data_IF_254760444107
#
_entry.id   IF_254760444107
#
_cell.length_a   1.000
_cell.length_b   1.000
_cell.length_c   1.000
_cell.angle_alpha   90.00
_cell.angle_beta   90.00
_cell.angle_gamma   90.00
#
_symmetry.space_group_name_H-M   'P 1'
#
loop_
_entity.id
_entity.type
_entity.pdbx_description
1 polymer ?
#
# COMPACT_ATOMS: atom_id res chain seq x y z
N UNK A 1 -28.36 -6.27 8.90
CA UNK A 1 -27.28 -6.64 9.64
C UNK A 1 -27.85 -7.19 10.98
N UNK A 2 -27.51 -8.40 11.66
CA UNK A 2 -27.74 -8.78 12.51
C UNK A 2 -26.55 -8.75 14.04
N UNK A 3 -25.72 -7.33 13.60
CA UNK A 3 -24.92 -7.15 14.71
C UNK A 3 -25.55 -5.55 15.11
N UNK A 4 -25.88 -5.40 16.82
CA UNK A 4 -25.64 -4.34 16.91
C UNK A 4 -24.81 -2.60 17.07
N UNK A 5 -25.41 -1.81 17.19
CA UNK A 5 -24.61 -0.55 16.85
C UNK A 5 -23.15 -0.21 16.99
N UNK A 6 -21.96 -0.27 16.73
CA UNK A 6 -20.94 -0.10 17.99
C UNK A 6 -20.56 -1.12 18.31
N UNK A 7 -19.82 -1.12 19.43
CA UNK A 7 -19.30 -1.41 20.66
C UNK A 7 -17.52 -0.98 21.07
N UNK A 8 -17.78 -0.72 22.28
CA UNK A 8 -16.15 0.14 22.79
C UNK A 8 -16.01 -1.25 23.64
N UNK A 9 -14.17 -1.81 22.94
CA UNK A 9 -13.57 -2.73 23.84
C UNK A 9 -12.12 -2.41 23.78
N UNK A 10 -10.88 -2.80 24.35
CA UNK A 10 -9.76 -2.52 24.15
C UNK A 10 -8.99 -3.09 25.10
N UNK A 11 -7.81 -2.92 24.97
CA UNK A 11 -6.68 -3.58 25.66
C UNK A 11 -6.29 -2.17 26.56
N UNK A 12 -5.21 -2.02 27.68
CA UNK A 12 -4.91 -1.04 28.40
C UNK A 12 -3.67 0.01 27.50
N UNK A 13 -3.48 0.40 28.04
CA UNK A 13 -2.60 1.48 27.53
C UNK A 13 -3.01 2.14 25.66
N UNK A 14 -3.50 1.42 25.20
CA UNK A 14 -4.04 1.86 23.69
C UNK A 14 -5.66 2.14 23.85
N UNK A 15 -5.87 3.35 23.01
CA UNK A 15 -7.19 4.02 22.66
C UNK A 15 -7.96 3.37 21.42
N UNK A 16 -7.09 2.64 20.88
CA UNK A 16 -7.54 1.19 19.69
C UNK A 16 -7.11 0.05 19.21
N UNK A 17 -7.21 -0.06 18.20
CA UNK A 17 -6.96 -1.72 17.74
C UNK A 17 -7.72 -2.70 17.56
N UNK A 18 -8.89 -3.08 18.85
CA UNK A 18 -10.05 -3.58 18.95
C UNK A 18 -11.62 -2.88 18.20
N UNK A 19 -12.42 -3.27 17.31
CA UNK A 19 -13.53 -3.38 17.09
C UNK A 19 -14.65 -3.89 17.74
N UNK A 20 -15.11 -3.75 18.95
CA UNK A 20 -16.56 -4.05 19.72
C UNK A 20 -17.40 -4.50 18.41
N UNK A 21 -18.28 -5.50 18.55
CA UNK A 21 -19.21 -6.11 17.88
C UNK A 21 -19.77 -7.15 18.69
N UNK A 22 -20.82 -7.06 18.97
CA UNK A 22 -22.06 -8.10 19.69
C UNK A 22 -23.43 -8.35 18.75
N UNK A 23 -23.95 -9.44 18.63
CA UNK A 23 -25.12 -10.01 18.06
C UNK A 23 -26.28 -9.37 18.83
N UNK A 24 -27.25 -9.45 17.91
CA UNK A 24 -28.79 -8.84 18.08
C UNK A 24 -29.10 -9.54 18.63
N UNK A 25 -28.83 -10.76 18.29
CA UNK A 25 -29.82 -12.62 18.93
C UNK A 25 -28.81 -13.23 19.79
N UNK A 26 -28.72 -12.74 20.68
CA UNK A 26 -27.48 -13.29 21.74
C UNK A 26 -28.07 -14.68 21.96
N UNK A 27 -29.39 -14.65 22.40
CA UNK A 27 -29.85 -16.50 22.89
C UNK A 27 -29.90 -16.88 21.93
N UNK A 28 -30.00 -16.90 20.61
CA UNK A 28 -30.15 -17.76 19.88
C UNK A 28 -28.62 -18.32 19.45
N UNK A 29 -27.99 -17.31 18.76
CA UNK A 29 -26.71 -17.25 18.54
C UNK A 29 -25.46 -16.86 19.56
N UNK A 30 -25.33 -18.13 20.76
CA UNK A 30 -24.73 -17.30 21.91
C UNK A 30 -23.30 -17.80 21.51
N UNK A 31 -22.31 -18.17 20.61
CA UNK A 31 -21.30 -18.44 20.68
C UNK A 31 -20.51 -17.49 19.56
N UNK A 32 -21.32 -16.18 19.28
CA UNK A 32 -20.87 -14.66 18.59
C UNK A 32 -21.64 -13.34 19.31
N UNK A 33 -22.51 -13.87 20.47
CA UNK A 33 -22.74 -13.22 21.56
C UNK A 33 -21.77 -11.44 21.17
N UNK A 34 -20.51 -12.03 21.90
CA UNK A 34 -19.24 -11.02 21.55
C UNK A 34 -18.52 -12.02 20.21
N UNK A 35 -18.27 -10.58 19.61
CA UNK A 35 -17.48 -11.16 18.31
C UNK A 35 -16.45 -10.05 17.63
N UNK A 36 -15.60 -9.79 18.88
CA UNK A 36 -14.79 -8.47 18.71
C UNK A 36 -13.63 -9.08 17.51
N UNK A 37 -13.34 -7.90 16.49
CA UNK A 37 -12.06 -7.87 15.68
C UNK A 37 -10.96 -6.96 16.35
N UNK A 38 -10.01 -8.23 16.43
CA UNK A 38 -8.75 -7.31 16.89
C UNK A 38 -7.49 -7.33 15.29
N UNK A 39 -7.16 -5.96 15.60
CA UNK A 39 -6.32 -5.78 14.45
C UNK A 39 -5.10 -5.76 14.15
N UNK A 40 -4.08 -6.52 13.87
CA UNK A 40 -2.65 -6.67 14.12
C UNK A 40 -2.07 -6.36 13.16
N UNK A 41 -1.10 -5.61 13.42
CA UNK A 41 0.08 -4.34 12.88
C UNK A 41 0.97 -5.94 11.17
N UNK A 42 0.47 -5.65 10.19
CA UNK A 42 1.17 -6.51 8.85
C UNK A 42 2.70 -6.15 9.17
N UNK A 43 3.42 -6.85 8.34
CA UNK A 43 5.14 -6.74 8.11
C UNK A 43 4.82 -5.83 6.71
N UNK A 44 5.63 -4.94 6.68
CA UNK A 44 5.73 -4.23 5.51
C UNK A 44 5.84 -5.07 3.76
N UNK A 45 4.85 -4.63 3.39
CA UNK A 45 4.18 -5.58 2.26
C UNK A 45 3.75 -6.96 1.81
N UNK A 46 3.39 -7.79 3.00
CA UNK A 46 2.81 -8.81 3.78
C UNK A 46 3.70 -10.08 3.36
N UNK A 47 5.36 -9.88 3.35
CA UNK A 47 6.22 -10.78 3.22
C UNK A 47 6.08 -11.69 4.81
N UNK A 48 5.94 -13.19 4.97
CA UNK A 48 6.07 -13.74 5.88
C UNK A 48 6.60 -15.43 5.84
N UNK A 49 6.94 -15.62 6.83
CA UNK A 49 7.44 -17.59 6.76
C UNK A 49 6.55 -18.23 7.41
N UNK A 50 6.39 -19.31 7.29
CA UNK A 50 5.23 -20.13 7.54
C UNK A 50 5.17 -19.90 9.19
N UNK A 51 6.37 -20.25 9.90
CA UNK A 51 6.44 -20.31 11.14
C UNK A 51 5.71 -19.17 11.96
N UNK A 52 6.40 -18.20 11.67
CA UNK A 52 5.32 -16.99 12.32
C UNK A 52 3.88 -17.27 11.68
N UNK A 53 3.42 -17.66 10.71
CA UNK A 53 1.81 -17.77 10.64
C UNK A 53 1.35 -18.81 11.30
N UNK A 54 2.27 -19.94 11.33
CA UNK A 54 1.28 -21.19 11.83
C UNK A 54 1.42 -20.63 13.51
N UNK A 55 2.34 -19.87 14.20
CA UNK A 55 2.05 -19.37 15.63
C UNK A 55 1.20 -18.21 15.82
N UNK A 56 0.48 -17.65 14.67
CA UNK A 56 -0.70 -16.73 14.75
C UNK A 56 -1.95 -17.46 15.06
N UNK A 57 -1.85 -18.86 13.88
CA UNK A 57 -3.02 -19.49 13.55
C UNK A 57 -3.13 -20.12 15.09
N UNK A 58 -2.25 -20.84 15.49
CA UNK A 58 -2.07 -21.48 16.73
C UNK A 58 -3.00 -20.48 17.67
N UNK A 59 -2.21 -19.26 18.20
CA UNK A 59 -2.67 -18.24 18.77
C UNK A 59 -4.24 -18.04 18.59
N UNK A 60 -4.52 -17.99 17.98
CA UNK A 60 -6.01 -17.35 17.22
C UNK A 60 -6.96 -18.81 17.26
N UNK A 61 -6.81 -19.57 17.38
CA UNK A 61 -7.13 -20.96 17.11
C UNK A 61 -7.58 -21.44 18.58
N UNK A 62 -6.41 -21.09 19.82
CA UNK A 62 -6.97 -21.21 21.03
C UNK A 62 -8.08 -20.35 21.50
N UNK A 63 -8.00 -18.86 21.56
CA UNK A 63 -8.45 -17.63 21.90
C UNK A 63 -9.21 -16.61 21.04
N UNK A 64 -9.47 -17.47 20.40
CA UNK A 64 -10.42 -16.60 18.88
C UNK A 64 -11.47 -17.96 18.15
N UNK A 65 -11.88 -17.32 17.08
CA UNK A 65 -12.83 -18.13 16.07
C UNK A 65 -12.02 -19.22 15.31
N UNK A 66 -10.82 -18.62 14.97
CA UNK A 66 -9.84 -19.48 14.01
C UNK A 66 -10.52 -18.37 12.77
N UNK A 67 -11.29 -17.52 12.63
CA UNK A 67 -11.69 -16.88 11.49
C UNK A 67 -10.85 -15.61 11.44
N UNK A 68 -10.16 -15.75 10.19
CA UNK A 68 -9.24 -14.44 9.71
C UNK A 68 -9.71 -13.41 8.26
N UNK A 69 -9.59 -12.16 8.15
CA UNK A 69 -8.99 -11.82 7.32
C UNK A 69 -7.59 -11.95 6.87
N UNK A 70 -7.34 -11.66 5.53
CA UNK A 70 -5.64 -11.72 5.30
C UNK A 70 -6.07 -10.91 3.63
N UNK A 71 -5.91 -10.00 3.91
CA UNK A 71 -5.92 -8.96 4.51
C UNK A 71 -6.80 -7.76 4.93
N UNK A 72 -7.29 -6.53 5.86
CA UNK A 72 -7.85 -5.81 5.77
C UNK A 72 -7.38 -4.93 5.02
N UNK A 73 -8.18 -4.03 4.39
CA UNK A 73 -8.18 -3.53 3.10
C UNK A 73 -7.12 -2.23 3.84
N UNK A 74 -6.77 -2.29 4.78
CA UNK A 74 -6.09 -0.83 5.51
C UNK A 74 -4.76 -1.25 5.46
N UNK A 75 -4.67 -3.02 5.53
CA UNK A 75 -3.23 -3.79 5.50
C UNK A 75 -3.16 -4.52 6.59
N UNK A 76 -3.81 -4.13 8.24
CA UNK A 76 -3.93 -4.95 9.47
C UNK A 76 -4.38 -6.70 8.85
N UNK A 77 -3.79 -7.34 9.15
CA UNK A 77 -4.28 -9.25 9.50
C UNK A 77 -5.27 -9.08 10.62
N UNK A 78 -6.62 -9.23 10.42
CA UNK A 78 -7.55 -9.05 11.41
C UNK A 78 -8.14 -10.58 11.75
N UNK A 79 -7.62 -10.58 13.22
CA UNK A 79 -8.29 -11.55 13.99
C UNK A 79 -9.94 -11.68 14.34
N UNK A 80 -10.59 -11.79 13.45
CA UNK A 80 -12.46 -11.86 13.16
C UNK A 80 -13.22 -12.54 14.35
N UNK A 81 -13.21 -12.05 15.54
CA UNK A 81 -14.43 -13.00 16.37
C UNK A 81 -13.20 -13.48 17.50
N UNK A 82 -13.66 -12.37 18.82
CA UNK A 82 -13.14 -13.45 19.96
C UNK A 82 -14.18 -12.38 21.51
N UNK A 83 -13.88 -13.34 22.52
CA UNK A 83 -14.77 -12.50 23.39
C UNK A 83 -13.96 -11.14 24.25
N UNK A 84 -14.53 -10.28 25.08
CA UNK A 84 -13.99 -9.42 25.71
C UNK A 84 -12.93 -9.75 26.62
N UNK A 85 -12.93 -10.96 26.76
CA UNK A 85 -12.18 -11.70 28.10
C UNK A 85 -10.66 -12.21 27.67
N UNK A 86 -10.60 -12.53 26.32
CA UNK A 86 -9.59 -12.71 25.86
C UNK A 86 -9.05 -11.64 24.80
N UNK A 87 -9.36 -10.41 25.06
CA UNK A 87 -8.72 -9.22 23.83
C UNK A 87 -7.47 -9.07 24.91
N UNK A 88 -7.11 -9.03 26.42
CA UNK A 88 -6.07 -8.86 26.62
C UNK A 88 -4.83 -10.10 26.88
N UNK A 89 -5.49 -11.57 27.18
CA UNK A 89 -4.43 -12.11 26.98
C UNK A 89 -4.07 -12.38 25.46
N UNK A 90 -4.44 -12.17 24.32
CA UNK A 90 -4.14 -12.23 22.99
C UNK A 90 -3.18 -11.08 22.84
N UNK A 91 -3.41 -10.07 23.35
CA UNK A 91 -2.21 -8.97 23.02
C UNK A 91 -1.13 -9.21 23.95
N UNK A 92 -1.45 -9.99 25.29
CA UNK A 92 -0.36 -10.08 25.95
C UNK A 92 1.10 -11.18 25.45
N UNK A 93 0.13 -12.31 25.01
CA UNK A 93 0.68 -12.95 23.89
C UNK A 93 1.18 -12.55 22.38
N UNK A 94 1.02 -12.23 21.48
CA UNK A 94 0.99 -10.72 20.49
C UNK A 94 2.44 -10.60 21.02
N UNK A 95 2.20 -9.31 21.67
CA UNK A 95 3.65 -8.31 22.18
C UNK A 95 4.66 -9.23 23.06
N UNK A 96 4.52 -10.07 23.87
CA UNK A 96 5.70 -10.78 24.61
C UNK A 96 6.35 -11.78 24.13
N UNK A 97 5.39 -13.06 23.22
CA UNK A 97 5.64 -13.77 22.73
C UNK A 97 6.52 -13.79 21.17
N UNK A 98 5.16 -12.76 20.52
CA UNK A 98 5.34 -12.45 19.27
C UNK A 98 5.83 -11.73 18.55
N UNK A 99 6.20 -11.09 19.53
CA UNK A 99 7.31 -9.33 19.29
C UNK A 99 6.25 -8.68 18.19
N UNK A 100 5.07 -8.61 18.04
CA UNK A 100 4.19 -8.24 17.64
C UNK A 100 2.55 -7.33 17.78
N UNK A 101 2.40 -6.16 17.54
CA UNK A 101 1.56 -5.22 18.07
C UNK A 101 0.67 -5.14 17.11
N UNK A 102 -0.46 -4.78 17.91
CA UNK A 102 -1.71 -4.08 17.31
C UNK A 102 -1.93 -3.53 15.83
N UNK A 103 -2.55 -2.83 15.01
CA UNK A 103 -2.96 -1.78 14.24
C UNK A 103 -3.94 -0.81 14.78
N UNK A 104 -3.92 -0.19 13.88
CA UNK A 104 -4.74 1.46 14.41
C UNK A 104 -6.30 1.71 14.09
N UNK A 105 -7.01 1.78 15.29
CA UNK A 105 -8.21 2.22 14.39
C UNK A 105 -8.81 3.56 15.55
N UNK A 106 -9.51 4.22 15.11
CA UNK A 106 -10.11 5.66 15.97
C UNK A 106 -9.87 6.61 15.01
N UNK A 107 -9.87 7.62 15.69
CA UNK A 107 -9.40 9.15 15.31
C UNK A 107 -7.93 9.59 15.77
N UNK A 108 -6.89 8.45 14.95
CA UNK A 108 -5.29 8.00 14.83
C UNK A 108 -5.02 8.20 13.77
N UNK A 109 -3.78 8.19 13.57
CA UNK A 109 -2.95 7.40 12.84
C UNK A 109 -3.69 5.69 12.67
N UNK A 110 -3.29 5.45 11.58
CA UNK A 110 -4.09 3.76 11.11
C UNK A 110 -2.26 3.25 10.20
N UNK A 111 -2.92 1.94 10.89
CA UNK A 111 -1.59 1.12 10.11
C UNK A 111 -1.50 1.44 8.95
N UNK A 112 0.03 1.75 8.69
CA UNK A 112 0.52 2.29 7.18
C UNK A 112 0.72 1.11 6.54
N UNK A 113 1.03 1.21 4.95
CA UNK A 113 0.71 -0.03 4.19
C UNK A 113 1.71 0.51 2.92
N UNK A 114 2.55 -0.16 2.20
CA UNK A 114 2.93 -0.16 1.16
C UNK A 114 2.48 -1.01 -0.12
N UNK A 115 3.15 -0.88 -1.41
CA UNK A 115 3.32 -1.59 -2.26
C UNK A 115 4.66 -2.71 -2.00
N UNK A 116 4.96 -3.58 -2.32
CA UNK A 116 6.07 -4.55 -2.34
C UNK A 116 7.50 -3.86 -2.88
N UNK A 117 7.74 -2.62 -2.69
CA UNK A 117 9.07 -1.87 -3.55
C UNK A 117 10.03 -1.90 -4.31
N UNK A 118 11.02 -2.33 -3.86
CA UNK A 118 12.35 -2.63 -4.14
C UNK A 118 12.64 -4.09 -4.20
N UNK A 119 11.77 -4.90 -2.98
CA UNK A 119 11.69 -6.00 -2.76
C UNK A 119 11.76 -7.23 -4.27
N UNK A 120 10.45 -6.62 -5.12
CA UNK A 120 10.43 -7.65 -5.95
C UNK A 120 9.82 -6.77 -7.52
N UNK A 121 10.55 -5.41 -7.05
CA UNK A 121 9.61 -4.44 -8.55
C UNK A 121 10.79 -3.61 -8.90
N UNK A 122 11.52 -3.92 -10.24
CA UNK A 122 12.18 -2.81 -10.81
C UNK A 122 11.95 -1.75 -11.24
N UNK A 123 10.58 -0.93 -10.80
CA UNK A 123 9.97 0.26 -11.30
C UNK A 123 10.18 1.14 -10.02
N UNK A 124 10.48 0.22 -8.96
CA UNK A 124 10.10 1.27 -7.26
C UNK A 124 11.56 2.45 -7.20
N UNK A 125 11.01 3.60 -7.16
CA UNK A 125 12.10 4.34 -7.40
C UNK A 125 12.69 4.84 -5.93
N UNK A 126 11.54 4.47 -4.74
CA UNK A 126 11.69 4.67 -3.35
C UNK A 126 11.71 3.16 -2.53
N UNK A 127 12.38 3.08 -1.56
CA UNK A 127 12.26 2.03 -0.57
C UNK A 127 11.06 2.06 0.15
N UNK A 128 10.35 1.54 -0.25
CA UNK A 128 8.77 1.98 0.28
C UNK A 128 8.61 1.32 1.64
N UNK A 129 9.19 -0.30 1.57
CA UNK A 129 9.31 -0.90 2.67
C UNK A 129 9.96 -0.40 4.17
N UNK A 130 11.22 0.15 3.93
CA UNK A 130 11.58 0.51 4.81
C UNK A 130 11.02 2.10 5.18
N UNK A 131 10.76 2.99 4.75
CA UNK A 131 9.88 3.57 4.78
C UNK A 131 8.52 3.59 5.61
N UNK A 132 7.92 2.86 5.20
CA UNK A 132 6.44 2.52 5.95
C UNK A 132 6.89 1.79 6.95
N UNK A 133 8.00 1.03 7.44
CA UNK A 133 8.47 0.39 8.50
C UNK A 133 8.80 1.58 9.37
N UNK A 134 9.93 2.29 9.09
CA UNK A 134 10.11 3.67 9.99
C UNK A 134 8.95 4.35 10.34
N UNK A 135 8.20 5.14 9.61
CA UNK A 135 7.24 5.88 9.80
C UNK A 135 5.94 4.87 10.40
N UNK A 136 5.81 3.62 10.53
CA UNK A 136 5.18 3.22 11.85
C UNK A 136 5.44 3.26 13.23
N UNK A 137 6.78 2.99 13.47
CA UNK A 137 7.91 2.51 14.01
C UNK A 137 7.66 4.29 14.95
N UNK A 138 7.97 5.31 14.18
CA UNK A 138 8.02 6.48 14.72
C UNK A 138 6.68 7.45 15.26
N UNK A 139 5.55 7.21 14.62
CA UNK A 139 4.29 7.48 14.79
C UNK A 139 3.48 6.61 15.61
N UNK A 140 3.97 5.46 16.70
CA UNK A 140 3.80 4.60 17.57
C UNK A 140 2.72 5.48 18.23
N UNK A 141 2.69 6.78 19.25
CA UNK A 141 1.64 7.16 19.91
C UNK A 141 0.68 7.74 19.05
N UNK A 142 0.79 8.02 18.09
CA UNK A 142 -0.20 8.81 17.06
C UNK A 142 -0.88 7.71 16.13
N UNK A 143 -0.68 6.28 16.22
CA UNK A 143 -1.12 5.11 15.50
C UNK A 143 -2.14 4.52 17.10
N UNK A 144 -1.62 4.06 18.13
CA UNK A 144 -2.05 3.70 19.40
C UNK A 144 -3.18 4.62 20.36
N UNK A 145 -2.93 5.74 20.34
CA UNK A 145 -3.45 6.73 21.42
C UNK A 145 -4.09 8.04 20.48
N UNK A 146 -5.53 7.68 20.16
CA UNK A 146 -5.99 8.88 19.02
C UNK A 146 -6.30 10.30 19.95
N UNK A 147 -5.17 11.05 19.06
CA UNK A 147 -4.79 12.69 19.49
C UNK A 147 -5.53 13.26 18.31
N UNK A 148 -5.94 12.67 17.04
CA UNK A 148 -6.23 13.34 16.01
C UNK A 148 -7.71 13.92 15.87
N UNK A 149 -8.52 14.91 15.05
CA UNK A 149 -9.77 15.10 15.18
C UNK A 149 -10.63 14.01 14.45
N UNK A 150 -9.80 13.48 13.74
CA UNK A 150 -10.53 12.30 12.82
C UNK A 150 -8.98 10.82 12.53
N UNK A 151 -9.96 10.24 12.17
CA UNK A 151 -8.56 9.35 11.15
C UNK A 151 -7.60 9.52 9.88
N UNK A 152 -6.08 9.45 10.19
CA UNK A 152 -5.36 9.50 8.86
C UNK A 152 -4.54 8.48 8.79
N UNK A 153 -4.36 8.29 7.74
CA UNK A 153 -3.53 6.97 6.83
C UNK A 153 -2.06 7.73 6.03
N UNK A 154 -1.66 6.75 6.50
CA UNK A 154 0.19 6.85 5.30
C UNK A 154 -0.36 5.62 4.46
N UNK A 155 0.46 5.82 3.09
CA UNK A 155 0.48 4.45 2.35
C UNK A 155 1.85 4.69 1.14
N UNK A 156 2.41 4.05 1.06
CA UNK A 156 3.89 4.34 -0.50
C UNK A 156 3.63 3.41 -1.16
N UNK A 157 3.62 3.82 -2.47
CA UNK A 157 3.87 3.68 -3.58
C UNK A 157 4.99 3.71 -4.55
N UNK A 158 5.37 2.98 -4.67
CA UNK A 158 6.96 2.75 -5.34
C UNK A 158 6.82 3.51 -6.94
N UNK A 159 5.79 3.85 -7.55
CA UNK A 159 6.15 4.61 -8.46
C UNK A 159 4.44 4.79 -9.21
N UNK A 160 3.96 5.54 -10.11
CA UNK A 160 2.60 6.05 -10.29
C UNK A 160 1.84 4.64 -10.67
N UNK A 161 1.79 3.78 -11.26
CA UNK A 161 1.62 2.60 -11.03
C UNK A 161 0.16 2.43 -10.08
N UNK A 162 0.95 2.98 -8.67
CA UNK A 162 0.19 2.97 -7.71
C UNK A 162 -0.38 1.69 -6.99
N UNK A 163 0.12 0.92 -7.05
CA UNK A 163 -0.11 -0.95 -6.37
C UNK A 163 -0.98 -0.79 -5.09
N UNK A 164 -0.77 -0.04 -4.24
CA UNK A 164 -1.58 0.20 -3.02
C UNK A 164 -2.75 1.27 -2.93
N UNK A 165 -2.41 2.01 -3.84
CA UNK A 165 -3.78 2.84 -4.17
C UNK A 165 -3.39 3.66 -3.40
N UNK A 166 -2.27 4.34 -2.73
CA UNK A 166 -2.58 5.16 -1.77
C UNK A 166 -3.04 6.18 -2.01
N UNK A 167 -2.83 6.86 -3.27
CA UNK A 167 -4.18 7.90 -4.20
C UNK A 167 -5.00 7.92 -3.96
N UNK A 168 -5.83 7.23 -3.47
CA UNK A 168 -7.56 6.75 -2.91
C UNK A 168 -7.25 6.66 -2.22
N UNK A 169 -6.56 6.09 -1.10
CA UNK A 169 -6.89 5.59 0.33
C UNK A 169 -6.07 6.16 1.18
N UNK A 170 -5.26 7.15 0.79
CA UNK A 170 -4.39 7.64 2.40
C UNK A 170 -5.15 9.10 2.28
N UNK A 171 -4.91 9.56 3.47
CA UNK A 171 -5.03 10.74 3.59
C UNK A 171 -3.70 11.45 3.84
N UNK A 172 -2.06 11.05 3.40
CA UNK A 172 -1.24 10.95 3.02
C UNK A 172 -0.47 10.11 2.15
N UNK A 173 -0.45 10.43 0.91
CA UNK A 173 -0.14 9.57 0.14
C UNK A 173 1.53 9.91 -0.66
N UNK A 174 2.13 9.04 -0.53
CA UNK A 174 3.55 8.56 -1.14
C UNK A 174 4.05 7.97 -2.15
N UNK A 175 4.67 8.72 -3.67
CA UNK A 175 4.29 7.83 -4.71
C UNK A 175 5.95 8.27 -4.60
N UNK A 176 6.38 7.17 -5.41
CA UNK A 176 8.00 7.65 -5.96
C UNK A 176 7.91 7.84 -7.52
N UNK A 177 8.73 8.94 -7.81
CA UNK A 177 9.07 9.07 -9.03
C UNK A 177 10.76 9.48 -9.54
N UNK A 178 11.25 9.40 -10.45
CA UNK A 178 12.56 10.32 -10.66
C UNK A 178 12.71 11.59 -11.41
N UNK A 179 13.47 12.33 -11.02
CA UNK A 179 13.54 13.77 -11.91
C UNK A 179 14.60 13.73 -12.98
N UNK A 180 15.24 12.75 -13.54
CA UNK A 180 16.36 12.91 -14.51
C UNK A 180 15.67 12.12 -16.05
N UNK A 181 16.36 11.22 -16.61
CA UNK A 181 15.60 10.75 -17.55
C UNK A 181 15.49 9.43 -17.39
N UNK A 182 14.60 9.30 -18.64
CA UNK A 182 14.33 7.59 -18.87
C UNK A 182 15.09 7.09 -19.39
N UNK A 183 15.90 6.07 -19.04
CA UNK A 183 17.03 4.77 -19.44
C UNK A 183 16.17 4.20 -20.43
N UNK A 184 17.19 4.20 -21.52
CA UNK A 184 16.44 3.57 -23.00
C UNK A 184 17.95 2.79 -23.50
N UNK A 185 17.64 1.05 -23.40
CA UNK A 185 17.88 0.36 -24.13
C UNK A 185 17.82 0.21 -25.59
N UNK A 186 18.39 0.80 -26.52
CA UNK A 186 18.13 0.88 -28.05
C UNK A 186 18.14 -0.38 -28.61
N UNK A 187 18.99 -1.64 -27.88
CA UNK A 187 18.90 -3.01 -28.86
C UNK A 187 17.60 -3.91 -28.25
N UNK A 188 17.18 -3.47 -26.83
CA UNK A 188 15.84 -3.88 -26.03
C UNK A 188 14.40 -3.55 -27.46
N UNK A 189 14.83 -2.37 -27.49
CA UNK A 189 13.77 -1.32 -28.55
C UNK A 189 13.70 -2.01 -30.00
N UNK A 190 14.33 -2.74 -30.27
CA UNK A 190 14.81 -3.21 -31.49
C UNK A 190 14.42 -4.52 -31.51
N UNK A 191 14.83 -5.51 -30.44
CA UNK A 191 14.03 -6.75 -29.92
C UNK A 191 12.50 -6.83 -29.86
N UNK A 192 11.90 -5.77 -29.13
CA UNK A 192 10.44 -5.46 -29.46
C UNK A 192 9.75 -5.24 -30.38
N UNK A 193 10.03 -4.36 -31.75
CA UNK A 193 9.74 -3.89 -32.72
C UNK A 193 10.18 -5.34 -33.47
N UNK A 194 11.12 -6.35 -32.92
CA UNK A 194 11.30 -7.45 -34.41
C UNK A 194 10.00 -8.62 -33.52
N UNK A 195 9.58 -8.23 -32.80
CA UNK A 195 8.97 -9.25 -31.91
C UNK A 195 9.45 -10.37 -31.14
N UNK A 196 10.63 -9.79 -30.43
CA UNK A 196 11.81 -10.96 -29.88
C UNK A 196 10.87 -11.15 -28.36
N UNK A 197 10.21 -9.78 -27.94
CA UNK A 197 10.43 -9.84 -26.56
C UNK A 197 9.22 -9.36 -26.41
N UNK A 198 7.13 -10.00 -26.17
CA UNK A 198 6.56 -9.44 -25.93
C UNK A 198 6.11 -8.15 -24.88
N UNK A 199 5.35 -7.11 -25.29
CA UNK A 199 4.68 -5.93 -24.53
C UNK A 199 4.27 -6.64 -23.40
N UNK A 200 4.49 -5.49 -22.45
CA UNK A 200 3.79 -5.37 -21.40
C UNK A 200 4.24 -6.90 -20.44
N UNK A 201 5.34 -7.43 -20.69
CA UNK A 201 5.56 -8.78 -20.54
C UNK A 201 4.53 -10.07 -20.11
N UNK A 202 3.79 -10.10 -21.76
CA UNK A 202 2.87 -10.40 -21.99
C UNK A 202 1.81 -10.50 -21.27
N UNK A 203 1.67 -9.92 -20.75
CA UNK A 203 -0.03 -9.48 -19.63
C UNK A 203 -1.20 -9.74 -20.67
N UNK A 204 -1.01 -9.66 -22.06
CA UNK A 204 -2.14 -9.54 -23.42
C UNK A 204 -2.07 -10.93 -23.68
N UNK A 205 -1.00 -11.75 -23.52
CA UNK A 205 -0.97 -13.02 -24.30
C UNK A 205 -2.01 -14.16 -24.50
N UNK A 206 -3.05 -13.76 -23.35
CA UNK A 206 -4.56 -14.30 -23.18
C UNK A 206 -5.17 -14.32 -25.22
N UNK A 207 -5.20 -13.12 -25.80
CA UNK A 207 -5.42 -12.66 -26.48
C UNK A 207 -4.90 -12.25 -27.99
N UNK A 208 -5.55 -12.28 -29.46
CA UNK A 208 -4.86 -12.36 -30.62
C UNK A 208 -4.74 -10.71 -30.80
N UNK A 209 -3.80 -9.84 -30.54
CA UNK A 209 -3.63 -8.00 -30.49
C UNK A 209 -3.12 -7.94 -31.77
N UNK A 210 -2.43 -9.16 -32.53
CA UNK A 210 -1.41 -8.64 -33.85
C UNK A 210 0.07 -8.44 -33.67
N UNK A 211 1.49 -8.55 -34.76
CA UNK A 211 2.29 -8.31 -33.56
C UNK A 211 2.74 -6.19 -32.81
N UNK A 212 3.48 -6.52 -32.22
CA UNK A 212 3.29 -5.34 -31.64
C UNK A 212 3.79 -4.03 -32.55
N UNK A 213 2.99 -3.21 -32.27
CA UNK A 213 3.70 -1.75 -32.86
C UNK A 213 3.82 -0.26 -32.00
N UNK A 214 5.22 -0.25 -32.03
CA UNK A 214 5.69 0.80 -31.22
C UNK A 214 4.92 1.86 -31.20
N UNK A 215 3.97 2.43 -32.52
CA UNK A 215 3.31 3.33 -33.30
C UNK A 215 2.33 3.57 -32.16
N UNK A 216 1.42 2.57 -32.19
CA UNK A 216 0.37 2.44 -31.95
C UNK A 216 -0.08 1.91 -30.66
N UNK A 217 1.32 1.68 -30.17
CA UNK A 217 0.50 0.67 -28.70
C UNK A 217 1.82 1.85 -27.65
N UNK A 218 3.00 2.55 -28.07
CA UNK A 218 3.59 3.30 -27.07
C UNK A 218 3.60 4.83 -27.52
N UNK A 219 3.73 5.16 -28.35
CA UNK A 219 3.91 6.57 -28.95
C UNK A 219 2.93 7.44 -29.56
N UNK A 220 2.09 6.97 -29.77
CA UNK A 220 0.41 7.46 -29.84
C UNK A 220 -0.16 7.42 -28.89
N UNK A 221 0.34 6.93 -27.59
CA UNK A 221 -0.54 6.50 -26.24
C UNK A 221 0.34 7.37 -25.47
N UNK A 222 1.60 7.81 -25.49
CA UNK A 222 1.84 8.72 -24.53
C UNK A 222 1.30 10.12 -24.40
N UNK A 223 0.87 10.34 -23.05
CA UNK A 223 -0.26 11.62 -23.15
C UNK A 223 0.30 13.13 -23.38
N UNK A 224 1.70 13.17 -23.23
CA UNK A 224 2.17 14.25 -23.86
C UNK A 224 2.85 14.27 -25.42
N UNK A 225 2.82 13.53 -26.08
CA UNK A 225 3.63 12.82 -27.19
C UNK A 225 4.80 13.45 -26.97
N UNK A 226 5.22 13.31 -26.35
CA UNK A 226 6.68 13.70 -25.81
C UNK A 226 8.16 12.53 -26.82
N UNK A 227 7.31 11.25 -27.39
CA UNK A 227 8.07 10.41 -27.84
C UNK A 227 7.88 10.23 -28.91
N UNK A 228 9.00 10.02 -29.90
CA UNK A 228 9.04 9.74 -31.63
C UNK A 228 10.40 8.56 -31.49
N UNK A 229 10.21 8.15 -33.33
CA UNK A 229 11.39 7.22 -33.57
C UNK A 229 12.34 8.26 -34.61
N UNK A 230 13.34 8.14 -34.49
CA UNK A 230 14.39 8.74 -34.83
C UNK A 230 15.39 8.10 -35.68
N UNK A 231 15.69 7.65 -36.98
CA UNK A 231 16.65 6.80 -37.47
C UNK A 231 16.57 5.25 -36.82
N UNK A 232 15.57 4.94 -36.62
CA UNK A 232 15.07 3.96 -36.10
C UNK A 232 15.69 3.58 -34.80
N UNK A 233 16.01 4.82 -33.70
CA UNK A 233 16.37 4.70 -32.55
C UNK A 233 14.75 5.43 -31.64
N UNK A 234 14.28 4.88 -30.50
CA UNK A 234 13.42 5.73 -29.41
C UNK A 234 14.02 6.79 -29.33
N UNK A 235 13.19 7.53 -29.48
CA UNK A 235 13.81 9.23 -28.23
C UNK A 235 12.90 9.96 -27.81
N UNK A 236 12.88 10.34 -26.48
CA UNK A 236 12.06 11.09 -25.37
C UNK A 236 12.36 12.30 -24.93
N UNK A 237 11.55 12.98 -25.04
CA UNK A 237 11.74 14.13 -24.51
C UNK A 237 11.43 14.38 -23.58
N UNK A 238 12.48 13.94 -22.32
CA UNK A 238 11.92 13.95 -20.63
C UNK A 238 11.61 15.35 -20.22
N UNK A 239 11.92 16.25 -20.63
CA UNK A 239 11.25 17.67 -20.28
C UNK A 239 9.89 17.91 -20.37
N UNK A 240 9.39 17.29 -21.28
CA UNK A 240 7.93 17.18 -21.31
C UNK A 240 7.17 15.62 -20.73
N UNK A 241 8.16 15.17 -20.31
CA UNK A 241 7.61 13.56 -20.06
C UNK A 241 6.57 13.50 -18.27
N UNK A 242 5.66 13.52 -18.05
CA UNK A 242 4.96 13.84 -17.29
C UNK A 242 5.21 12.35 -16.16
N UNK A 243 5.44 11.31 -16.67
CA UNK A 243 6.42 10.27 -15.86
C UNK A 243 4.85 8.74 -15.82
N UNK A 244 4.31 9.02 -16.50
CA UNK A 244 2.58 8.41 -16.60
C UNK A 244 3.03 6.71 -16.40
N UNK A 245 4.22 6.23 -16.59
CA UNK A 245 4.82 4.76 -16.38
C UNK A 245 4.29 4.34 -17.83
N UNK A 246 3.30 4.75 -18.73
CA UNK A 246 3.24 3.96 -19.64
C UNK A 246 3.84 2.96 -20.48
N UNK A 247 4.81 3.80 -21.30
CA UNK A 247 6.20 2.97 -22.34
C UNK A 247 6.79 2.52 -21.55
N UNK A 248 7.19 2.26 -20.50
CA UNK A 248 8.31 1.74 -18.89
C UNK A 248 7.24 -0.02 -18.94
N UNK A 249 6.03 0.28 -18.93
CA UNK A 249 4.94 -0.91 -18.49
C UNK A 249 4.87 -1.79 -19.84
N UNK A 250 4.65 -1.42 -20.80
CA UNK A 250 4.91 -1.80 -21.88
C UNK A 250 6.24 -2.23 -22.72
N UNK A 251 7.43 -1.47 -22.32
CA UNK A 251 8.81 -2.46 -22.95
C UNK A 251 9.56 -2.12 -21.41
N UNK A 252 9.06 -2.92 -20.76
CA UNK A 252 9.55 -3.18 -19.04
C UNK A 252 11.62 -3.48 -19.16
N UNK A 253 11.88 -4.15 -20.50
CA UNK A 253 13.20 -4.60 -20.44
C UNK A 253 14.00 -3.28 -21.34
N UNK A 254 13.37 -2.43 -22.21
CA UNK A 254 14.15 -1.40 -22.70
C UNK A 254 13.78 -0.51 -21.64
N UNK A 255 12.98 -0.21 -21.08
CA UNK A 255 13.07 1.14 -20.47
C UNK A 255 12.57 0.65 -19.01
N UNK A 256 13.41 2.14 -18.58
CA UNK A 256 13.35 2.07 -16.63
C UNK A 256 13.27 3.43 -16.61
N UNK A 257 12.65 3.62 -15.23
CA UNK A 257 13.02 5.16 -14.62
C UNK A 257 13.72 5.56 -14.36
N UNK A 258 13.97 7.13 -14.14
CA UNK A 258 15.66 7.52 -14.03
C UNK A 258 16.04 7.22 -12.48
N UNK A 259 17.47 7.56 -12.44
CA UNK A 259 18.51 6.88 -11.25
C UNK A 259 17.78 8.52 -10.49
N UNK A 260 17.98 9.44 -10.39
CA UNK A 260 17.78 10.60 -9.73
C UNK A 260 16.36 10.45 -9.25
N UNK A 261 16.31 9.46 -8.21
CA UNK A 261 14.86 9.00 -7.55
C UNK A 261 14.85 10.08 -5.95
N UNK A 262 12.99 9.79 -5.90
CA UNK A 262 12.60 10.54 -4.79
C UNK A 262 10.70 10.44 -4.74
N UNK A 263 10.03 10.85 -3.89
CA UNK A 263 8.61 11.01 -3.34
C UNK A 263 7.84 12.22 -3.77
N UNK A 264 7.25 11.57 -4.82
CA UNK A 264 5.53 12.95 -4.66
C UNK A 264 4.92 12.94 -3.74
N UNK A 265 4.54 14.04 -3.17
CA UNK A 265 3.39 13.84 -1.61
C UNK A 265 1.91 14.33 -2.08
N UNK A 266 1.13 13.75 -1.85
CA UNK A 266 -0.36 14.14 -2.09
C UNK A 266 -1.25 14.61 -0.86
N UNK A 267 -2.08 14.98 -0.55
CA UNK A 267 -2.93 14.95 0.62
C UNK A 267 -4.67 14.91 0.25
N UNK A 268 -5.23 14.38 0.97
CA UNK A 268 -6.64 14.29 1.23
C UNK A 268 -7.34 13.41 0.62
N UNK A 269 -6.88 12.30 0.04
CA UNK A 269 -7.84 11.37 -0.68
C UNK A 269 -8.83 10.47 0.55
N UNK A 270 -10.19 10.43 0.42
CA UNK A 270 -11.40 9.98 1.41
C UNK A 270 -12.32 9.59 0.39
N UNK A 271 -13.20 8.64 1.43
CA UNK A 271 -14.36 8.01 0.83
C UNK A 271 -15.40 9.26 1.19
N UNK A 272 -16.65 8.98 0.25
CA UNK A 272 -17.58 9.97 -0.08
C UNK A 272 -18.21 10.22 1.56
N UNK A 273 -18.12 9.98 2.93
CA UNK A 273 -18.65 11.11 4.05
C UNK A 273 -17.36 12.05 3.93
N UNK A 274 -18.17 12.99 4.12
CA UNK A 274 -19.66 14.05 4.28
C UNK A 274 -19.81 14.88 2.77
N UNK A 275 -18.23 15.11 2.14
CA UNK A 275 -18.68 16.11 1.44
C UNK A 275 -18.19 15.69 -0.47
N UNK A 276 -18.27 14.54 -0.40
CA UNK A 276 -18.14 13.39 -1.59
C UNK A 276 -16.70 12.99 -1.63
N UNK A 277 -16.18 12.05 -2.37
CA UNK A 277 -14.89 11.12 -2.33
C UNK A 277 -13.96 12.05 -2.89
N UNK A 278 -12.84 11.96 -2.60
CA UNK A 278 -11.60 12.45 -3.02
C UNK A 278 -10.40 11.40 -3.41
N UNK A 279 -9.86 11.88 -4.48
CA UNK A 279 -8.22 11.34 -4.34
C UNK A 279 -7.50 12.50 -3.51
N UNK A 280 -6.37 11.95 -3.46
CA UNK A 280 -5.22 13.10 -2.97
C UNK A 280 -4.79 14.26 -4.10
N UNK A 281 -4.62 15.06 -3.93
CA UNK A 281 -3.82 16.30 -4.30
C UNK A 281 -2.99 16.86 -4.67
N UNK A 282 -1.95 16.58 -5.63
CA UNK A 282 -0.63 16.89 -5.85
C UNK A 282 -0.44 18.15 -4.30
N UNK A 283 1.02 18.04 -3.67
CA UNK A 283 1.27 19.20 -2.74
C UNK A 283 2.86 19.53 -2.80
N UNK A 284 3.74 18.19 -2.99
CA UNK A 284 5.03 18.84 -2.78
C UNK A 284 5.17 17.39 -4.34
N UNK A 285 5.95 18.29 -5.02
CA UNK A 285 5.93 17.71 -6.46
C UNK A 285 7.05 16.82 -6.73
N UNK A 286 7.93 16.98 -5.67
CA UNK A 286 9.50 16.20 -5.33
C UNK A 286 10.14 16.21 -4.01
N UNK A 287 10.27 15.90 -3.16
CA UNK A 287 11.33 15.63 -2.01
C UNK A 287 12.06 13.95 -2.08
N UNK A 288 13.60 14.22 -1.65
CA UNK A 288 14.43 13.27 -1.55
C UNK A 288 14.08 12.09 -0.85
N UNK A 289 14.03 11.05 -0.55
CA UNK A 289 13.29 9.98 0.15
C UNK A 289 14.37 8.74 0.84
N UNK A 290 15.49 9.66 1.44
CA UNK A 290 16.37 8.81 2.01
C UNK A 290 16.25 8.69 3.71
N UNK A 291 16.73 7.77 4.49
CA UNK A 291 16.76 7.26 5.66
C UNK A 291 17.28 8.11 6.49
N UNK A 292 17.11 8.90 7.78
CA UNK A 292 16.05 8.40 8.39
C UNK A 292 14.72 9.18 8.12
N UNK A 293 14.65 9.59 7.16
CA UNK A 293 13.55 10.84 6.45
C UNK A 293 13.00 12.04 7.26
N UNK A 294 14.12 12.53 7.97
CA UNK A 294 13.92 13.81 8.80
C UNK A 294 13.19 14.87 7.78
N UNK A 295 13.58 14.86 6.49
CA UNK A 295 12.87 16.14 5.91
C UNK A 295 11.13 15.62 5.84
N UNK A 296 11.38 14.38 5.55
CA UNK A 296 9.59 13.88 5.33
C UNK A 296 8.61 13.75 6.78
N UNK A 297 9.76 13.49 8.08
CA UNK A 297 8.97 13.47 9.52
C UNK A 297 8.61 14.94 9.61
N UNK A 298 8.90 16.18 9.22
CA UNK A 298 9.12 17.52 9.44
C UNK A 298 7.84 18.34 8.48
N UNK A 299 7.89 17.43 7.60
CA UNK A 299 6.78 17.71 6.88
C UNK A 299 5.16 17.29 7.68
N UNK A 300 5.21 16.17 7.77
CA UNK A 300 4.33 15.51 8.96
C UNK A 300 3.22 16.04 9.56
N UNK A 301 4.49 16.68 10.84
CA UNK A 301 4.62 17.51 12.20
C UNK A 301 4.23 18.71 11.70
#
# INVERSE_FOLDING_TARGET
THWKHGGIVGVFGYGGGVIGRYADLQDQFPSVAHFHTMRVNQPSSKFYNSDYLRSLCDLWEYRGSGLVNMHGSTGDIIFLGTFTEQLEPVFYELGHVLQQDLGGSGSNLRSPSCCLGKARCEWSCIDTQAMCYELTHYYQDELHRPAFPYKFKFKFDGCPNCCVASIARADMSFIGTWKDDIRIDQDAVKAYIGGEIEPNAGAHKGRDWGKFDIQKEVINLCPTGCMQMEDGKLVIDNKECTRCMHCINVMPRALRPGTDTGVTILFGAKAPILEGAQMSMLTVPFMKCEPPYENIKDLIE
#
